data_IF_106139587376
#
_entry.id   IF_106139587376
#
_cell.length_a   1.000
_cell.length_b   1.000
_cell.length_c   1.000
_cell.angle_alpha   90.00
_cell.angle_beta   90.00
_cell.angle_gamma   90.00
#
_symmetry.space_group_name_H-M   'P 1'
#
loop_
_entity.id
_entity.type
_entity.pdbx_description
1 polymer ?
#
# COMPACT_ATOMS: atom_id res chain seq x y z
N UNK A 1 -16.83 11.65 -32.43
CA UNK A 1 -18.15 11.20 -31.89
C UNK A 1 -18.28 9.83 -32.75
N UNK A 2 -18.20 8.60 -32.19
CA UNK A 2 -17.30 7.49 -32.57
C UNK A 2 -18.65 6.41 -32.03
N UNK A 3 -19.65 6.07 -32.45
CA UNK A 3 -20.67 5.21 -32.57
C UNK A 3 -20.54 3.90 -33.30
N UNK A 4 -19.53 3.27 -33.25
CA UNK A 4 -19.45 2.57 -34.45
C UNK A 4 -19.06 1.02 -33.76
N UNK A 5 -18.52 0.81 -32.02
CA UNK A 5 -17.82 -0.13 -31.21
C UNK A 5 -18.55 -1.12 -31.32
N UNK A 6 -20.00 -0.98 -31.05
CA UNK A 6 -20.69 -1.94 -30.28
C UNK A 6 -21.38 -3.11 -31.20
N UNK A 7 -21.65 -3.40 -32.07
CA UNK A 7 -22.40 -4.09 -33.16
C UNK A 7 -21.90 -5.28 -33.51
N UNK A 8 -19.98 -4.91 -33.44
CA UNK A 8 -19.75 -6.42 -33.30
C UNK A 8 -19.64 -7.26 -32.16
N UNK A 9 -19.68 -6.82 -31.11
CA UNK A 9 -19.58 -7.82 -29.89
C UNK A 9 -20.94 -8.90 -29.77
N UNK A 10 -22.03 -8.57 -30.62
CA UNK A 10 -23.20 -8.89 -30.27
C UNK A 10 -23.27 -10.26 -31.68
N UNK A 11 -22.39 -10.24 -32.68
CA UNK A 11 -21.82 -11.19 -34.00
C UNK A 11 -21.64 -12.21 -33.03
N UNK A 12 -20.43 -11.83 -32.22
CA UNK A 12 -19.41 -12.85 -31.48
C UNK A 12 -20.04 -13.57 -30.67
N UNK A 13 -21.08 -13.03 -29.88
CA UNK A 13 -21.64 -13.72 -28.81
C UNK A 13 -22.97 -14.95 -29.76
N UNK A 14 -23.18 -14.18 -30.66
CA UNK A 14 -24.57 -15.13 -31.25
C UNK A 14 -23.66 -16.37 -31.68
N UNK A 15 -22.91 -16.32 -32.27
CA UNK A 15 -21.99 -17.42 -32.91
C UNK A 15 -21.59 -18.65 -32.15
N UNK A 16 -21.08 -18.26 -30.95
CA UNK A 16 -20.73 -19.08 -29.98
C UNK A 16 -21.91 -19.78 -29.33
N UNK A 17 -23.16 -19.23 -29.35
CA UNK A 17 -24.69 -19.85 -28.83
C UNK A 17 -24.82 -21.30 -29.16
N UNK A 18 -24.86 -21.26 -30.56
CA UNK A 18 -25.06 -22.79 -31.85
C UNK A 18 -24.36 -23.69 -31.10
N UNK A 19 -22.80 -23.31 -30.97
CA UNK A 19 -22.01 -24.72 -30.90
C UNK A 19 -22.33 -25.13 -29.46
N UNK A 20 -22.96 -24.89 -28.35
CA UNK A 20 -23.22 -25.65 -27.59
C UNK A 20 -24.34 -25.82 -27.42
N UNK A 21 -25.18 -25.87 -28.18
CA UNK A 21 -27.02 -26.48 -28.26
C UNK A 21 -27.21 -28.02 -28.48
N UNK A 22 -25.71 -28.69 -29.70
CA UNK A 22 -26.16 -29.64 -30.71
C UNK A 22 -25.45 -30.73 -29.94
N UNK A 23 -24.70 -30.46 -28.45
CA UNK A 23 -23.89 -31.73 -27.99
C UNK A 23 -24.61 -32.47 -26.80
N UNK A 24 -25.94 -31.76 -26.54
CA UNK A 24 -26.60 -32.16 -24.91
C UNK A 24 -27.86 -32.61 -25.69
N UNK A 25 -27.46 -33.87 -26.50
CA UNK A 25 -28.65 -35.10 -27.00
C UNK A 25 -28.57 -36.10 -26.49
N UNK A 26 -28.19 -36.72 -25.58
CA UNK A 26 -28.85 -38.34 -25.03
C UNK A 26 -28.97 -38.34 -23.37
N UNK A 27 -29.73 -38.28 -22.53
CA UNK A 27 -29.66 -38.07 -21.61
C UNK A 27 -30.74 -39.00 -21.13
N UNK A 28 -30.44 -40.68 -20.70
CA UNK A 28 -31.96 -41.42 -20.16
C UNK A 28 -33.30 -40.90 -19.25
N UNK A 29 -34.10 -41.41 -19.23
CA UNK A 29 -35.28 -40.89 -18.90
C UNK A 29 -34.86 -40.80 -17.10
N UNK A 30 -35.58 -39.90 -16.36
CA UNK A 30 -35.37 -39.88 -15.08
C UNK A 30 -36.71 -41.19 -13.98
N UNK A 31 -35.86 -41.47 -13.57
CA UNK A 31 -36.81 -41.64 -12.30
C UNK A 31 -37.19 -41.19 -11.27
N UNK A 32 -38.34 -41.30 -10.89
CA UNK A 32 -38.95 -40.40 -9.89
C UNK A 32 -38.69 -40.14 -8.98
N UNK A 33 -39.01 -38.77 -8.94
CA UNK A 33 -38.61 -37.24 -7.50
C UNK A 33 -38.56 -38.16 -5.73
N UNK A 34 -37.29 -38.04 -5.50
CA UNK A 34 -37.68 -37.74 -3.77
C UNK A 34 -37.22 -36.34 -3.55
N UNK A 35 -37.87 -35.56 -3.09
CA UNK A 35 -37.23 -33.84 -2.97
C UNK A 35 -36.96 -33.66 -1.62
N UNK A 36 -35.58 -33.74 -1.85
CA UNK A 36 -34.77 -33.32 -0.43
C UNK A 36 -34.36 -31.82 -1.08
N UNK A 37 -34.84 -30.93 -0.68
CA UNK A 37 -34.20 -29.40 -0.86
C UNK A 37 -33.38 -29.46 0.30
N UNK A 38 -31.87 -29.28 0.37
CA UNK A 38 -31.15 -28.62 1.53
C UNK A 38 -30.40 -27.20 0.15
N UNK A 39 -30.67 -26.39 0.84
CA UNK A 39 -30.06 -25.38 0.40
C UNK A 39 -28.36 -25.30 0.40
N UNK A 40 -28.32 -24.70 -1.05
CA UNK A 40 -27.19 -24.12 -1.47
C UNK A 40 -26.72 -23.47 -0.46
N UNK A 41 -25.18 -23.73 0.43
CA UNK A 41 -24.45 -23.02 1.21
C UNK A 41 -24.49 -21.63 0.50
N UNK A 42 -25.37 -20.64 0.80
CA UNK A 42 -24.89 -18.87 0.50
C UNK A 42 -23.55 -18.81 1.24
N UNK A 43 -22.70 -18.16 -0.16
CA UNK A 43 -21.70 -17.08 0.00
C UNK A 43 -21.29 -16.25 0.94
N UNK A 44 -21.17 -17.20 2.18
CA UNK A 44 -20.30 -16.40 3.14
C UNK A 44 -18.82 -16.28 3.61
N UNK A 45 -18.68 -17.33 2.97
CA UNK A 45 -17.32 -17.43 2.50
C UNK A 45 -16.30 -16.28 2.25
N UNK A 46 -16.89 -15.69 0.89
CA UNK A 46 -16.44 -15.30 0.41
C UNK A 46 -16.67 -13.14 1.04
N UNK A 47 -17.28 -13.28 1.63
CA UNK A 47 -17.61 -11.82 2.44
C UNK A 47 -16.92 -11.61 3.89
N UNK A 48 -16.03 -12.56 4.09
CA UNK A 48 -15.14 -12.66 5.58
C UNK A 48 -13.70 -12.48 5.34
N UNK A 49 -13.79 -12.46 3.55
CA UNK A 49 -12.00 -11.97 3.16
C UNK A 49 -11.64 -10.91 2.70
N UNK A 50 -12.96 -9.68 2.53
CA UNK A 50 -12.88 -8.27 2.43
C UNK A 50 -12.95 -7.27 3.52
N UNK A 51 -13.93 -7.84 4.47
CA UNK A 51 -13.53 -7.22 5.77
C UNK A 51 -12.24 -7.33 6.59
N UNK A 52 -11.94 -8.03 6.25
CA UNK A 52 -10.20 -8.98 6.83
C UNK A 52 -9.43 -8.01 6.64
N UNK A 53 -9.17 -7.47 4.83
CA UNK A 53 -8.36 -6.18 4.44
C UNK A 53 -8.48 -4.95 4.92
N UNK A 54 -9.67 -5.02 5.10
CA UNK A 54 -9.38 -3.31 5.70
C UNK A 54 -9.37 -3.11 7.90
N UNK A 55 -9.12 -4.40 8.40
CA UNK A 55 -9.11 -4.75 9.95
C UNK A 55 -7.38 -5.04 10.04
N UNK A 56 -6.52 -5.36 8.91
CA UNK A 56 -5.35 -5.74 9.53
C UNK A 56 -4.18 -3.90 9.98
N UNK A 57 -5.11 -3.35 10.96
CA UNK A 57 -4.54 -2.48 11.75
C UNK A 57 -3.76 -3.58 12.62
N UNK A 58 -2.53 -4.53 12.57
CA UNK A 58 -2.37 -5.50 13.30
C UNK A 58 -1.04 -4.61 13.96
N UNK A 59 -1.63 -4.79 15.51
CA UNK A 59 -1.17 -4.06 17.05
C UNK A 59 0.63 -4.09 16.62
N UNK A 60 1.15 -4.92 15.72
CA UNK A 60 2.38 -5.21 15.26
C UNK A 60 2.90 -4.11 14.24
N UNK A 61 1.97 -3.61 13.05
CA UNK A 61 1.90 -2.75 12.18
C UNK A 61 1.66 -1.43 12.70
N UNK A 62 0.92 -1.03 13.80
CA UNK A 62 1.39 0.11 14.38
C UNK A 62 2.48 0.71 15.22
N UNK A 63 2.98 -0.57 16.06
CA UNK A 63 3.81 -0.09 16.03
C UNK A 63 5.17 0.35 15.62
N UNK A 64 5.63 -0.66 14.42
CA UNK A 64 6.31 -0.54 13.65
C UNK A 64 6.26 1.40 12.50
N UNK A 65 5.02 1.25 12.28
CA UNK A 65 4.71 2.58 11.73
C UNK A 65 4.91 3.54 13.23
N UNK A 66 5.12 3.95 14.22
CA UNK A 66 5.45 4.37 15.21
C UNK A 66 6.94 4.57 15.65
N UNK A 67 7.66 3.73 15.39
CA UNK A 67 9.33 3.75 15.56
C UNK A 67 9.25 4.52 13.80
N UNK A 68 8.77 3.91 13.05
CA UNK A 68 9.42 4.65 11.81
C UNK A 68 9.41 6.00 11.64
N UNK A 69 8.17 6.52 11.90
CA UNK A 69 7.89 8.32 12.23
C UNK A 69 8.75 8.55 12.97
N UNK A 70 9.20 8.25 14.37
CA UNK A 70 9.85 8.74 15.81
C UNK A 70 11.43 8.48 15.21
N UNK A 71 12.12 7.48 14.17
CA UNK A 71 13.15 7.41 13.66
C UNK A 71 13.26 8.89 12.53
N UNK A 72 12.22 9.02 11.62
CA UNK A 72 12.00 10.18 10.81
C UNK A 72 12.15 11.54 11.25
N UNK A 73 11.25 11.75 12.88
CA UNK A 73 11.71 12.90 13.59
C UNK A 73 12.69 12.78 14.05
N UNK A 74 13.16 12.46 14.75
CA UNK A 74 14.60 12.11 15.30
C UNK A 74 16.01 12.76 13.46
N UNK A 75 15.77 12.02 12.79
CA UNK A 75 16.74 12.31 11.66
C UNK A 75 16.57 14.30 10.82
N UNK A 76 14.95 14.03 11.03
CA UNK A 76 14.96 15.77 10.82
C UNK A 76 15.08 16.58 11.93
N UNK A 77 15.16 16.40 13.21
CA UNK A 77 15.55 17.14 14.33
C UNK A 77 17.19 17.33 14.23
N UNK A 78 17.57 16.47 14.32
CA UNK A 78 19.43 16.22 13.92
C UNK A 78 19.73 16.95 12.47
N UNK A 79 19.31 16.81 11.68
CA UNK A 79 19.50 17.70 10.36
C UNK A 79 19.19 19.09 10.89
N UNK A 80 17.83 19.61 11.43
CA UNK A 80 17.83 20.90 11.26
C UNK A 80 18.27 21.69 12.13
N UNK A 81 19.05 21.02 13.67
CA UNK A 81 19.40 21.51 14.29
C UNK A 81 21.20 21.86 14.26
N UNK A 82 21.50 21.07 13.41
CA UNK A 82 23.07 21.10 12.80
C UNK A 82 23.03 22.04 11.91
N UNK A 83 22.02 22.33 10.76
CA UNK A 83 22.33 23.02 10.10
C UNK A 83 22.13 24.34 10.48
N UNK A 84 21.40 24.40 11.15
CA UNK A 84 20.59 25.59 12.19
C UNK A 84 22.26 26.53 12.39
N UNK A 85 23.02 25.81 13.03
CA UNK A 85 24.50 26.19 14.07
C UNK A 85 25.00 26.39 13.19
N UNK A 86 25.23 25.82 11.65
CA UNK A 86 25.74 26.42 10.27
C UNK A 86 25.27 27.58 9.64
N UNK A 87 24.03 28.15 10.34
CA UNK A 87 23.87 29.52 9.48
C UNK A 87 23.20 28.99 8.30
N UNK A 88 22.84 28.07 7.41
CA UNK A 88 22.32 27.51 6.30
C UNK A 88 21.29 28.06 5.83
N UNK A 89 20.77 28.83 4.66
CA UNK A 89 19.78 29.55 4.30
C UNK A 89 18.64 28.60 4.72
N UNK A 90 17.56 29.03 4.45
CA UNK A 90 16.27 28.40 5.22
C UNK A 90 15.16 26.99 4.40
N UNK A 91 15.62 27.86 3.14
CA UNK A 91 15.41 26.66 1.84
C UNK A 91 15.85 25.76 1.93
N UNK A 92 17.04 25.52 2.33
CA UNK A 92 18.91 24.60 2.21
C UNK A 92 18.15 23.77 3.59
N UNK A 93 17.89 24.11 4.48
CA UNK A 93 17.82 23.80 5.78
C UNK A 93 16.39 22.86 5.94
N UNK A 94 15.56 23.63 5.19
CA UNK A 94 13.86 22.73 4.83
C UNK A 94 13.96 21.69 3.88
N UNK A 95 15.11 21.78 2.71
CA UNK A 95 15.18 20.47 1.85
C UNK A 95 16.03 19.17 2.58
N UNK A 96 17.34 19.46 3.22
CA UNK A 96 17.79 18.94 4.07
C UNK A 96 17.62 17.88 4.81
N UNK A 97 16.31 18.89 5.62
CA UNK A 97 15.25 18.25 6.58
C UNK A 97 14.39 16.90 5.80
N UNK A 98 13.89 17.69 4.99
CA UNK A 98 12.76 16.32 3.95
C UNK A 98 13.85 15.22 3.76
N UNK A 99 14.88 15.26 3.16
CA UNK A 99 15.53 14.21 2.83
C UNK A 99 16.24 13.43 3.51
N UNK A 100 16.70 13.91 5.17
CA UNK A 100 16.75 13.49 6.37
C UNK A 100 15.88 12.18 6.62
N UNK A 101 14.19 12.87 6.46
CA UNK A 101 13.11 11.59 7.16
C UNK A 101 12.56 11.14 6.04
N UNK A 102 13.34 11.07 4.91
CA UNK A 102 12.79 9.96 3.80
C UNK A 102 14.09 8.78 3.89
N UNK A 103 15.43 9.34 4.37
CA UNK A 103 16.48 8.37 4.93
C UNK A 103 16.75 8.29 6.04
N UNK A 104 15.78 8.72 6.75
CA UNK A 104 15.78 8.82 8.25
C UNK A 104 16.84 7.80 9.19
N UNK A 105 17.25 6.63 9.09
CA UNK A 105 17.69 5.70 9.56
C UNK A 105 19.48 5.53 9.39
N UNK A 106 19.73 6.16 7.71
CA UNK A 106 20.56 6.23 6.49
C UNK A 106 21.42 7.42 7.29
N UNK A 107 20.37 8.43 7.11
CA UNK A 107 20.75 10.01 7.98
C UNK A 107 21.38 9.85 8.94
N UNK A 108 20.83 8.82 9.99
CA UNK A 108 21.50 8.64 11.63
C UNK A 108 22.70 8.36 11.17
N UNK A 109 23.34 7.26 10.83
CA UNK A 109 24.11 7.06 11.39
C UNK A 109 25.02 7.73 10.36
N UNK A 110 24.84 8.25 8.94
CA UNK A 110 25.48 9.42 8.10
C UNK A 110 26.11 10.63 9.25
N UNK A 111 25.24 11.15 10.27
CA UNK A 111 25.10 11.98 10.98
C UNK A 111 25.88 11.71 12.25
N UNK A 112 26.32 10.53 12.52
CA UNK A 112 26.85 9.87 13.37
C UNK A 112 28.31 9.81 13.28
N UNK A 113 28.86 9.47 12.03
CA UNK A 113 29.98 9.08 11.38
C UNK A 113 30.51 10.55 11.32
N UNK A 114 30.17 11.13 10.49
CA UNK A 114 30.78 12.57 9.59
C UNK A 114 29.99 13.88 10.17
N UNK A 115 29.09 14.16 10.95
CA UNK A 115 28.50 15.74 11.46
C UNK A 115 28.89 15.16 12.70
N UNK A 116 28.85 14.17 13.82
CA UNK A 116 28.66 14.27 15.19
C UNK A 116 29.59 15.76 15.89
N UNK A 117 31.05 15.34 15.36
CA UNK A 117 32.12 16.20 16.03
C UNK A 117 32.00 17.67 15.71
N UNK A 118 31.93 17.87 14.26
CA UNK A 118 31.62 19.72 13.59
C UNK A 118 30.43 19.83 14.53
N UNK A 119 29.06 19.38 14.27
CA UNK A 119 28.04 19.84 14.86
C UNK A 119 28.17 20.53 16.32
N UNK A 120 28.91 19.08 17.25
CA UNK A 120 29.20 19.30 18.50
C UNK A 120 30.12 19.95 19.15
N UNK A 121 31.30 20.33 17.93
CA UNK A 121 32.35 21.83 18.15
C UNK A 121 31.68 23.48 17.98
N UNK A 122 30.68 23.09 17.30
CA UNK A 122 29.86 24.41 16.61
C UNK A 122 28.99 24.87 17.80
N UNK A 123 28.15 23.90 18.33
CA UNK A 123 27.08 24.03 18.95
C UNK A 123 27.74 24.58 20.69
N UNK A 124 29.36 23.86 20.82
CA UNK A 124 30.16 24.70 22.24
C UNK A 124 30.21 25.60 22.14
N UNK A 125 30.77 26.12 20.80
CA UNK A 125 31.16 28.14 20.47
C UNK A 125 30.09 28.97 20.21
N UNK A 126 29.07 28.56 20.00
CA UNK A 126 28.18 28.93 19.64
C UNK A 126 27.27 29.92 20.84
N UNK A 127 27.81 29.81 22.25
CA UNK A 127 27.14 29.98 23.38
C UNK A 127 28.32 30.78 24.13
N UNK A 128 29.57 31.07 23.82
CA UNK A 128 30.37 31.92 24.21
C UNK A 128 30.45 33.11 23.32
#
# INVERSE_FOLDING_TARGET
MDFFSSTRILEYVASKREKFTNDVSEIPAPSPVLPDMIMAPGSSAAQNTIMNKFAIFSLGGVISFVISVLIGLTAVYLSWSCNSALQYDLGLKVFFAILAYIFGLLYIIFYIIMRWDTCSYIKKNAYY
#
